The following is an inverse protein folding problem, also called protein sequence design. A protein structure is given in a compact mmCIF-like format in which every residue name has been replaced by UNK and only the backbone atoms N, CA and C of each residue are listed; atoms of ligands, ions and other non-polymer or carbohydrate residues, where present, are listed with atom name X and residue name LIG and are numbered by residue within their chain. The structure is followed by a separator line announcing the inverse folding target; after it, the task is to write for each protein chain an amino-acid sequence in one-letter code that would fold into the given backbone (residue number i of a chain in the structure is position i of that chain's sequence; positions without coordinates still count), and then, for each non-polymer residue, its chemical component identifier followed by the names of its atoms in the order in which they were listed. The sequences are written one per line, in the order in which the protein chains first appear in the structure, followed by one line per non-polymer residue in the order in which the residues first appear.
data_IF_066024383775
#
_entry.id   IF_066024383775
#
_cell.length_a   1.000
_cell.length_b   1.000
_cell.length_c   1.000
_cell.angle_alpha   90.00
_cell.angle_beta   90.00
_cell.angle_gamma   90.00
#
_symmetry.space_group_name_H-M   'P 1'
#
loop_
_entity.id
_entity.type
_entity.pdbx_description
1 polymer ?
#
# COMPACT_ATOMS: atom_id res chain seq x y z
N UNK A 1 -3.29 25.65 11.01
CA UNK A 1 -3.01 25.61 9.47
C UNK A 1 -1.78 26.68 9.76
N UNK A 2 -0.54 25.98 9.15
CA UNK A 2 0.99 26.60 9.21
C UNK A 2 0.82 28.00 8.29
N UNK A 3 0.83 28.87 8.77
CA UNK A 3 1.01 30.19 7.67
C UNK A 3 2.39 30.32 7.29
N UNK A 4 3.09 29.59 6.16
CA UNK A 4 4.52 29.59 5.36
C UNK A 4 4.42 31.13 4.84
N UNK A 5 4.94 32.25 5.25
CA UNK A 5 5.35 33.37 4.02
C UNK A 5 6.59 33.01 3.18
N UNK A 6 6.47 33.76 2.22
CA UNK A 6 7.84 33.17 1.36
C UNK A 6 9.07 33.66 1.57
N UNK A 7 8.93 34.35 2.63
CA UNK A 7 10.53 35.05 3.50
C UNK A 7 11.00 34.24 4.13
N UNK A 8 9.80 33.18 4.80
CA UNK A 8 10.47 32.35 5.66
C UNK A 8 10.99 31.00 4.86
N UNK A 9 10.49 31.15 3.65
CA UNK A 9 11.02 29.78 3.03
C UNK A 9 12.37 30.12 2.00
N UNK A 10 12.54 31.68 1.86
CA UNK A 10 13.97 31.73 1.38
C UNK A 10 15.45 31.70 2.16
N UNK A 11 14.88 31.77 3.97
CA UNK A 11 15.79 31.50 4.39
C UNK A 11 16.33 30.07 4.75
N UNK A 12 15.54 29.74 4.30
CA UNK A 12 15.64 27.70 4.60
C UNK A 12 17.24 27.14 3.81
N UNK A 13 18.18 26.64 4.94
CA UNK A 13 19.21 26.56 4.10
C UNK A 13 18.96 25.18 3.02
N UNK A 14 19.14 25.85 1.95
CA UNK A 14 19.39 24.46 0.92
C UNK A 14 20.87 24.16 0.51
N UNK A 15 20.84 22.70 0.76
CA UNK A 15 22.18 22.02 0.18
C UNK A 15 22.24 22.10 -1.32
N UNK A 16 23.00 22.45 -1.96
CA UNK A 16 23.37 22.87 -3.91
C UNK A 16 24.45 21.89 -3.95
N UNK A 17 23.87 20.34 -4.11
CA UNK A 17 25.87 19.24 -4.58
C UNK A 17 25.46 19.76 -6.29
N UNK A 18 26.72 18.90 -6.64
CA UNK A 18 26.39 18.92 -8.18
C UNK A 18 25.88 18.48 -8.75
N UNK A 19 25.30 18.46 -10.19
CA UNK A 19 24.14 18.34 -11.13
C UNK A 19 24.21 16.67 -11.40
N UNK A 20 25.45 15.78 -11.17
CA UNK A 20 25.79 14.63 -10.86
C UNK A 20 25.20 13.75 -9.99
N UNK A 21 25.53 14.49 -8.43
CA UNK A 21 24.94 14.09 -7.58
C UNK A 21 23.56 14.31 -6.97
N UNK A 22 23.15 15.10 -7.79
CA UNK A 22 21.28 14.81 -8.07
C UNK A 22 20.69 14.51 -8.36
N UNK A 23 21.28 14.02 -9.66
CA UNK A 23 20.61 12.90 -10.72
C UNK A 23 20.30 11.56 -9.89
N UNK A 24 21.91 11.07 -9.85
CA UNK A 24 22.46 10.16 -9.00
C UNK A 24 21.40 9.94 -7.65
N UNK A 25 20.83 10.77 -6.84
CA UNK A 25 20.34 10.55 -5.67
C UNK A 25 18.56 10.79 -6.06
N UNK A 26 18.60 11.54 -6.99
CA UNK A 26 16.81 11.46 -7.90
C UNK A 26 16.75 9.70 -8.48
N UNK A 27 17.69 9.02 -8.94
CA UNK A 27 17.11 7.92 -9.80
C UNK A 27 16.85 7.00 -8.73
N UNK A 28 17.93 6.90 -7.37
CA UNK A 28 17.96 6.23 -6.83
C UNK A 28 16.71 6.10 -5.74
N UNK A 29 16.09 7.50 -5.43
CA UNK A 29 14.90 7.38 -4.94
C UNK A 29 13.37 7.07 -5.60
N UNK A 30 13.66 7.78 -6.99
CA UNK A 30 12.17 6.81 -8.39
C UNK A 30 12.81 5.45 -8.07
N UNK A 31 13.67 5.08 -7.95
CA UNK A 31 13.81 3.35 -8.02
C UNK A 31 13.45 2.68 -6.91
N UNK A 32 13.71 3.19 -5.53
CA UNK A 32 13.02 2.97 -4.69
C UNK A 32 11.08 3.71 -4.44
N UNK A 33 10.82 4.37 -4.91
CA UNK A 33 9.96 4.62 -4.95
C UNK A 33 8.56 3.68 -6.04
N UNK A 34 9.18 3.46 -7.13
CA UNK A 34 9.09 2.08 -7.85
C UNK A 34 8.72 1.24 -6.91
N UNK A 35 9.60 0.65 -6.33
CA UNK A 35 10.01 -0.67 -5.32
C UNK A 35 8.06 -0.77 -4.40
N UNK A 36 8.72 0.48 -3.92
CA UNK A 36 7.24 0.44 -2.79
C UNK A 36 5.78 0.55 -3.41
N UNK A 37 5.91 1.33 -4.53
CA UNK A 37 4.11 1.15 -5.18
C UNK A 37 4.05 -0.17 -6.01
N UNK A 38 5.12 -0.88 -6.78
CA UNK A 38 4.27 -2.14 -7.05
C UNK A 38 4.10 -2.61 -6.00
N UNK A 39 4.51 -2.34 -4.50
CA UNK A 39 4.54 -3.35 -3.45
C UNK A 39 3.41 -2.81 -2.94
N UNK A 40 2.67 -2.23 -2.97
CA UNK A 40 1.51 -1.51 -2.46
C UNK A 40 0.19 -1.51 -3.50
N UNK A 41 0.91 -1.42 -4.63
CA UNK A 41 -0.40 -2.33 -5.54
C UNK A 41 -0.66 -3.84 -5.20
N UNK A 42 0.52 -4.32 -5.01
CA UNK A 42 0.01 -6.00 -5.08
C UNK A 42 -0.66 -6.39 -3.97
N UNK A 43 -0.56 -6.07 -2.65
CA UNK A 43 -1.45 -6.00 -1.51
C UNK A 43 -2.63 -5.52 -1.72
N UNK A 44 -2.90 -4.12 -2.29
CA UNK A 44 -3.95 -4.01 -2.26
C UNK A 44 -4.96 -4.86 -3.48
N UNK A 45 -4.41 -5.18 -4.58
CA UNK A 45 -4.90 -6.35 -4.99
C UNK A 45 -5.30 -7.61 -4.23
N UNK A 46 -4.22 -8.00 -3.79
CA UNK A 46 -4.51 -9.22 -2.80
C UNK A 46 -5.74 -8.78 -1.35
N UNK A 47 -5.65 -7.47 -0.63
CA UNK A 47 -6.96 -7.45 -0.53
C UNK A 47 -8.47 -7.53 -1.04
N UNK A 48 -8.53 -7.04 -2.12
CA UNK A 48 -9.47 -6.90 -3.06
C UNK A 48 -9.93 -8.13 -3.36
N UNK A 49 -8.83 -9.15 -3.97
CA UNK A 49 -9.24 -10.49 -4.09
C UNK A 49 -9.71 -11.44 -2.69
N UNK A 50 -8.94 -10.91 -1.59
CA UNK A 50 -9.82 -11.44 -0.39
C UNK A 50 -11.24 -11.65 0.24
N UNK A 51 -11.43 -9.57 0.14
CA UNK A 51 -12.79 -9.40 0.10
C UNK A 51 -13.99 -10.12 -0.88
N UNK A 52 -13.38 -9.93 -2.39
CA UNK A 52 -14.43 -11.01 -2.74
C UNK A 52 -14.29 -12.70 -2.62
N UNK A 53 -13.30 -12.90 -2.32
CA UNK A 53 -13.45 -14.69 -1.96
C UNK A 53 -14.07 -15.01 -0.32
N UNK A 54 -13.84 -13.17 0.05
CA UNK A 54 -15.07 -13.47 1.99
C UNK A 54 -16.62 -13.66 1.14
N UNK A 55 -16.55 -12.20 0.65
CA UNK A 55 -18.07 -12.20 -0.17
C UNK A 55 -18.51 -13.69 -0.72
N UNK A 56 -17.88 -14.54 -1.60
CA UNK A 56 -18.40 -15.39 -2.55
C UNK A 56 -18.94 -16.66 -1.41
N UNK A 57 -17.94 -16.95 -0.25
CA UNK A 57 -18.08 -17.73 0.50
C UNK A 57 -19.51 -17.68 1.63
N UNK A 58 -19.52 -16.03 1.57
CA UNK A 58 -20.32 -16.29 2.65
C UNK A 58 -22.19 -16.04 1.53
N UNK A 59 -22.03 -15.89 0.95
CA UNK A 59 -23.13 -16.48 -0.40
C UNK A 59 -23.23 -18.10 -0.66
N UNK A 60 -22.28 -18.31 -0.87
CA UNK A 60 -22.42 -20.08 -0.90
C UNK A 60 -22.81 -20.71 0.25
N UNK A 61 -22.28 -19.95 1.53
CA UNK A 61 -23.42 -20.57 2.80
C UNK A 61 -24.62 -20.39 3.21
N UNK A 62 -24.94 -18.67 3.06
CA UNK A 62 -26.35 -18.57 2.99
C UNK A 62 -27.22 -18.73 1.62
N UNK A 63 -26.73 -19.57 0.39
CA UNK A 63 -27.77 -20.34 -0.62
C UNK A 63 -27.80 -21.71 0.10
N UNK A 64 -26.78 -22.39 0.77
CA UNK A 64 -26.94 -23.74 1.10
C UNK A 64 -25.59 -24.44 -0.01
N UNK A 65 -24.95 -23.58 -0.79
CA UNK A 65 -23.74 -24.24 -1.68
C UNK A 65 -22.99 -24.96 -0.88
N UNK A 66 -22.51 -24.28 0.39
CA UNK A 66 -21.88 -24.66 1.24
C UNK A 66 -22.11 -24.97 2.64
N UNK A 67 -21.79 -26.45 3.55
CA UNK A 67 -22.29 -26.74 4.40
C UNK A 67 -21.23 -25.92 5.69
N UNK A 68 -22.15 -25.04 6.27
CA UNK A 68 -21.15 -24.10 7.45
C UNK A 68 -21.28 -25.00 8.80
N UNK A 69 -21.99 -25.86 8.75
CA UNK A 69 -22.15 -26.99 10.18
C UNK A 69 -21.00 -27.82 10.49
N UNK A 70 -20.05 -28.15 9.25
CA UNK A 70 -19.11 -29.10 9.07
C UNK A 70 -17.88 -27.82 9.88
N UNK A 71 -17.42 -26.93 9.45
CA UNK A 71 -16.38 -26.28 9.12
C UNK A 71 -16.40 -25.80 10.67
N UNK A 72 -17.07 -25.54 11.67
CA UNK A 72 -16.83 -25.36 12.85
C UNK A 72 -16.33 -26.44 13.70
N UNK A 73 -15.49 -27.49 13.35
CA UNK A 73 -15.01 -28.52 14.09
C UNK A 73 -13.30 -28.21 13.66
N UNK A 74 -12.76 -27.41 12.88
CA UNK A 74 -11.40 -27.51 12.63
C UNK A 74 -10.69 -26.78 13.65
N UNK A 75 -11.21 -26.09 14.75
CA UNK A 75 -10.17 -25.32 15.36
C UNK A 75 -10.26 -25.95 16.75
N UNK A 76 -9.79 -26.93 16.61
CA UNK A 76 -8.89 -27.75 18.18
C UNK A 76 -8.26 -28.92 17.33
N UNK A 77 -6.80 -28.69 17.45
CA UNK A 77 -5.74 -29.49 17.34
C UNK A 77 -4.73 -28.59 17.58
#
# INVERSE_FOLDING_TARGET
MVKLRGEDIRQWPMPLPPLDVQLAFVQEVEDNRRLTDGLRHKINRQLALLAERRQALITAAVTGQLDVTTARSGVRA
#
